data_IF_038655416300
#
_entry.id   IF_038655416300
#
_cell.length_a   1.000
_cell.length_b   1.000
_cell.length_c   1.000
_cell.angle_alpha   90.00
_cell.angle_beta   90.00
_cell.angle_gamma   90.00
#
_symmetry.space_group_name_H-M   'P 1'
#
loop_
_entity.id
_entity.type
_entity.pdbx_description
1 polymer ?
#
# COMPACT_ATOMS: atom_id res chain seq x y z
N UNK A 1 3.22 -6.82 6.22
CA UNK A 1 2.41 -5.58 4.95
C UNK A 1 0.94 -5.53 6.13
N UNK A 2 0.55 -3.94 5.79
CA UNK A 2 -0.85 -4.04 6.73
C UNK A 2 -1.84 -4.43 6.03
N UNK A 3 -2.79 -4.62 6.21
CA UNK A 3 -4.03 -5.32 5.42
C UNK A 3 -3.60 -6.77 4.82
N UNK A 4 -2.87 -7.21 5.25
CA UNK A 4 -2.44 -8.59 5.43
C UNK A 4 -1.52 -9.45 6.61
N UNK A 5 -1.56 -10.80 7.07
CA UNK A 5 -0.68 -11.53 8.31
C UNK A 5 0.28 -12.26 7.11
N UNK A 6 1.08 -13.09 7.41
CA UNK A 6 1.91 -13.80 7.06
C UNK A 6 1.82 -15.05 7.56
N UNK A 7 0.77 -16.24 6.87
CA UNK A 7 0.42 -17.71 7.38
C UNK A 7 1.20 -18.26 6.48
N UNK A 8 2.56 -19.39 6.67
CA UNK A 8 3.23 -19.91 6.05
C UNK A 8 4.05 -19.53 4.83
N UNK A 9 4.02 -18.34 4.93
CA UNK A 9 5.30 -17.64 4.11
C UNK A 9 3.78 -17.40 3.24
N UNK A 10 2.80 -17.47 2.74
CA UNK A 10 2.12 -16.41 2.53
C UNK A 10 1.18 -15.16 2.72
N UNK A 11 0.71 -14.24 1.96
CA UNK A 11 0.12 -12.93 2.50
C UNK A 11 -1.60 -13.85 2.28
N UNK A 12 -2.14 -13.71 3.73
CA UNK A 12 -3.61 -13.84 3.63
C UNK A 12 -4.55 -12.62 4.12
N UNK A 13 -5.25 -12.17 3.56
CA UNK A 13 -6.03 -10.86 3.92
C UNK A 13 -6.08 -11.25 5.61
N UNK A 14 -5.60 -9.96 6.14
CA UNK A 14 -6.34 -9.56 7.52
C UNK A 14 -7.59 -9.29 7.24
N UNK A 15 -8.47 -9.14 7.76
CA UNK A 15 -10.16 -8.06 7.50
C UNK A 15 -9.83 -6.82 8.08
N UNK A 16 -9.17 -6.96 9.44
CA UNK A 16 -9.92 -5.57 10.13
C UNK A 16 -8.77 -4.46 9.53
N UNK A 17 -8.15 -5.09 8.96
CA UNK A 17 -6.80 -4.11 8.31
C UNK A 17 -7.56 -3.59 7.00
N UNK A 18 -7.37 -4.53 6.48
CA UNK A 18 -7.76 -4.69 4.80
C UNK A 18 -8.94 -3.47 4.83
N UNK A 19 -9.86 -3.33 6.32
CA UNK A 19 -10.97 -2.44 6.00
C UNK A 19 -10.55 -1.15 6.38
N UNK A 20 -9.28 -0.76 6.67
CA UNK A 20 -8.73 0.51 6.86
C UNK A 20 -7.48 0.85 5.31
N UNK A 21 -7.22 -0.17 4.86
CA UNK A 21 -6.79 -0.24 3.03
C UNK A 21 -7.78 0.61 2.44
N UNK A 22 -8.94 -0.23 2.09
CA UNK A 22 -10.25 0.17 1.92
C UNK A 22 -10.36 1.85 1.64
N UNK A 23 -10.61 1.84 3.33
CA UNK A 23 -11.14 3.23 3.49
C UNK A 23 -10.07 4.09 2.96
N UNK A 24 -9.02 4.02 3.45
CA UNK A 24 -7.73 4.81 2.63
C UNK A 24 -7.96 5.21 1.49
N UNK A 25 -7.81 4.06 0.54
CA UNK A 25 -8.05 4.16 -1.20
C UNK A 25 -9.55 4.56 -1.37
N UNK A 26 -10.92 4.69 -0.70
CA UNK A 26 -11.96 5.15 -0.79
C UNK A 26 -11.75 7.10 -0.80
N UNK A 27 -11.25 7.38 0.43
CA UNK A 27 -11.03 8.19 0.92
C UNK A 27 -10.35 9.32 0.07
N UNK A 28 -9.06 8.70 -0.40
CA UNK A 28 -8.31 9.19 -1.49
C UNK A 28 -8.83 9.91 -3.18
N UNK A 29 -9.64 8.36 -3.15
CA UNK A 29 -9.89 8.49 -4.56
C UNK A 29 -11.51 9.91 -4.49
N UNK A 30 -11.70 10.02 -3.37
CA UNK A 30 -13.01 11.23 -3.10
C UNK A 30 -11.80 12.62 -2.90
N UNK A 31 -10.66 13.07 -3.26
CA UNK A 31 -9.90 13.73 -3.18
C UNK A 31 -8.69 14.50 -1.70
N UNK A 32 -9.21 13.26 -1.13
CA UNK A 32 -8.52 13.54 0.37
C UNK A 32 -6.82 13.43 0.21
N UNK A 33 -6.22 14.56 0.56
CA UNK A 33 -4.43 14.41 0.40
C UNK A 33 -4.27 13.80 1.96
N UNK A 34 -3.04 13.34 1.28
CA UNK A 34 -2.34 12.29 2.34
C UNK A 34 -1.93 12.58 4.05
N UNK A 35 -1.71 14.23 4.01
CA UNK A 35 -1.76 14.52 5.21
C UNK A 35 -3.61 14.57 6.01
N UNK A 36 -4.44 14.78 5.63
CA UNK A 36 -6.51 15.05 5.99
C UNK A 36 -6.20 13.31 6.04
N UNK A 37 -6.04 12.33 5.34
CA UNK A 37 -5.88 10.76 5.62
C UNK A 37 -5.74 10.68 6.68
N UNK A 38 -3.80 10.84 6.68
CA UNK A 38 -2.70 10.27 8.44
C UNK A 38 -3.79 11.06 9.75
N UNK A 39 -4.16 12.65 9.59
CA UNK A 39 -5.20 13.35 10.76
C UNK A 39 -6.68 12.21 10.63
N UNK A 40 -7.20 11.38 9.65
CA UNK A 40 -8.36 11.41 9.63
C UNK A 40 -8.50 9.70 10.55
N UNK A 41 -7.10 8.79 10.10
CA UNK A 41 -6.65 7.60 10.55
C UNK A 41 -6.70 7.67 12.54
N UNK A 42 -6.03 8.91 12.63
CA UNK A 42 -5.32 8.84 14.17
C UNK A 42 -6.98 9.50 14.59
N UNK A 43 -7.67 10.69 14.13
CA UNK A 43 -8.52 11.01 15.11
C UNK A 43 -9.68 9.59 15.10
N UNK A 44 -9.97 8.73 14.11
CA UNK A 44 -10.71 7.72 14.28
C UNK A 44 -10.03 6.75 15.25
N UNK A 45 -8.62 6.53 15.60
CA UNK A 45 -8.25 5.93 16.50
C UNK A 45 -7.47 4.55 15.68
N UNK A 46 -7.44 4.46 14.15
CA UNK A 46 -6.81 3.56 13.66
C UNK A 46 -5.45 3.06 13.97
N UNK A 47 -4.88 2.36 14.06
CA UNK A 47 -3.19 2.09 14.15
C UNK A 47 -2.75 1.05 13.48
N UNK A 48 -1.48 1.24 12.69
CA UNK A 48 -0.45 0.25 12.54
C UNK A 48 -0.40 -1.25 13.12
N UNK A 49 -0.02 -2.23 12.49
CA UNK A 49 0.10 -3.58 12.95
C UNK A 49 0.62 -3.20 14.31
N UNK A 50 2.39 -2.39 14.58
CA UNK A 50 2.55 -2.26 15.14
C UNK A 50 2.56 -1.07 16.97
N UNK A 51 1.04 -0.87 16.77
CA UNK A 51 0.20 -0.13 17.27
C UNK A 51 0.86 1.64 17.73
N UNK A 52 1.67 1.68 16.22
CA UNK A 52 1.58 3.04 16.44
C UNK A 52 0.46 4.44 15.15
N UNK A 53 0.78 5.33 15.20
CA UNK A 53 0.08 6.31 14.68
C UNK A 53 0.15 6.39 13.05
N UNK A 54 -0.52 6.03 12.18
CA UNK A 54 -0.23 6.14 10.52
C UNK A 54 0.27 8.14 10.35
N UNK A 55 1.55 7.54 9.39
CA UNK A 55 2.28 9.03 9.28
C UNK A 55 1.72 9.21 8.11
N UNK A 56 2.15 10.52 7.26
CA UNK A 56 1.92 10.48 5.70
C UNK A 56 2.52 9.56 4.86
N UNK A 57 3.83 9.44 5.06
CA UNK A 57 4.56 8.50 4.31
C UNK A 57 3.95 7.30 4.35
N UNK A 58 3.45 6.49 5.69
CA UNK A 58 2.70 5.47 5.93
C UNK A 58 1.79 5.23 4.69
N UNK A 59 0.53 6.11 4.79
CA UNK A 59 -0.40 6.31 3.97
C UNK A 59 0.11 6.74 2.75
N UNK A 60 1.08 6.85 2.17
CA UNK A 60 1.46 6.99 0.86
C UNK A 60 1.93 5.68 0.61
N UNK A 61 2.77 5.14 1.11
CA UNK A 61 3.65 3.69 0.99
C UNK A 61 2.16 2.62 0.75
N UNK A 62 0.89 2.90 1.31
CA UNK A 62 -0.14 2.01 1.10
C UNK A 62 -0.76 2.30 0.12
N UNK A 63 -1.12 3.57 -0.78
CA UNK A 63 -1.46 4.07 -1.89
C UNK A 63 -0.44 3.09 -2.91
N UNK A 64 0.94 3.41 -2.70
CA UNK A 64 1.89 2.99 -3.96
C UNK A 64 2.29 1.37 -3.72
N UNK A 65 1.30 0.60 -3.28
CA UNK A 65 1.83 -0.85 -2.98
C UNK A 65 0.91 -1.71 -3.77
N UNK A 66 1.57 -2.36 -4.90
CA UNK A 66 0.47 -3.19 -6.07
C UNK A 66 -0.05 -4.28 -5.06
N UNK A 67 0.92 -4.45 -4.41
CA UNK A 67 0.79 -6.14 -3.73
C UNK A 67 -1.41 -5.68 -2.91
N UNK A 68 -1.47 -4.56 -2.97
CA UNK A 68 -2.94 -4.23 -2.96
C UNK A 68 -3.75 -4.61 -3.88
N UNK A 69 -3.38 -4.52 -5.31
CA UNK A 69 -4.22 -5.33 -6.61
C UNK A 69 -3.81 -6.73 -6.97
N UNK A 70 -3.32 -7.54 -6.06
CA UNK A 70 -3.17 -8.75 -6.23
C UNK A 70 -1.80 -8.83 -7.08
N UNK A 71 -0.60 -7.91 -7.06
CA UNK A 71 0.26 -8.27 -8.07
C UNK A 71 1.70 -7.65 -7.06
N UNK A 72 2.79 -8.27 -7.55
CA UNK A 72 4.01 -7.88 -7.78
C UNK A 72 4.87 -7.36 -8.36
N UNK A 73 5.91 -6.40 -7.67
CA UNK A 73 6.50 -5.64 -8.23
C UNK A 73 8.48 -5.68 -8.02
N UNK A 74 8.83 -6.49 -9.33
CA UNK A 74 10.21 -6.60 -9.42
C UNK A 74 11.01 -5.15 -9.85
N UNK A 75 12.69 -5.37 -9.44
CA UNK A 75 13.36 -4.35 -10.32
C UNK A 75 12.79 -3.05 -10.30
N UNK A 76 12.61 -2.81 -9.19
CA UNK A 76 12.10 -0.92 -8.91
C UNK A 76 12.74 -0.02 -8.91
N UNK A 77 14.39 -0.30 -8.81
CA UNK A 77 15.16 0.49 -8.63
C UNK A 77 16.67 -0.20 -9.10
N UNK A 78 17.24 0.61 -10.29
CA UNK A 78 18.40 0.49 -10.86
C UNK A 78 19.38 0.62 -10.50
N UNK A 79 20.51 0.53 -10.69
CA UNK A 79 22.15 0.69 -10.42
C UNK A 79 22.32 1.51 -8.75
N UNK A 80 22.02 -0.29 -8.41
CA UNK A 80 21.69 0.65 -6.66
C UNK A 80 23.10 0.64 -5.79
N UNK A 81 23.86 0.44 -6.64
CA UNK A 81 25.71 0.28 -6.62
C UNK A 81 25.88 1.91 -6.66
N UNK A 82 25.28 2.85 -7.75
CA UNK A 82 25.67 4.54 -7.81
C UNK A 82 24.62 5.18 -7.27
N UNK A 83 23.21 4.69 -7.37
CA UNK A 83 22.02 5.82 -7.60
C UNK A 83 21.53 5.75 -6.18
N UNK A 84 21.29 4.35 -5.65
CA UNK A 84 21.01 4.11 -4.02
C UNK A 84 18.83 4.58 -4.42
N UNK A 85 18.62 5.06 -4.32
CA UNK A 85 17.13 4.84 -3.83
C UNK A 85 16.98 6.09 -5.05
N UNK A 86 17.67 6.84 -5.76
CA UNK A 86 17.37 7.56 -6.87
C UNK A 86 17.36 7.67 -7.63
N UNK A 87 17.96 5.83 -8.13
CA UNK A 87 17.95 5.08 -9.59
C UNK A 87 16.82 4.60 -9.82
N UNK A 88 15.53 4.99 -9.25
CA UNK A 88 13.75 4.45 -9.65
C UNK A 88 13.76 3.82 -11.62
N UNK A 89 13.07 2.71 -11.42
CA UNK A 89 13.20 1.88 -12.46
C UNK A 89 11.92 2.61 -13.39
N UNK A 90 12.05 3.26 -14.32
CA UNK A 90 10.30 3.69 -14.85
C UNK A 90 9.83 2.19 -15.61
N UNK A 91 10.52 1.46 -15.62
CA UNK A 91 9.87 0.10 -15.61
C UNK A 91 9.92 -0.86 -15.09
N UNK A 92 9.13 -1.13 -13.88
CA UNK A 92 9.34 -2.13 -13.11
C UNK A 92 8.61 -3.13 -13.86
N UNK A 93 8.86 -4.46 -13.52
CA UNK A 93 8.49 -5.90 -13.81
C UNK A 93 7.32 -5.81 -12.52
N UNK A 94 6.43 -6.44 -13.53
CA UNK A 94 5.03 -6.41 -12.44
C UNK A 94 4.49 -8.05 -12.75
N UNK A 95 4.16 -9.04 -11.91
CA UNK A 95 3.63 -9.97 -12.55
C UNK A 95 2.15 -10.28 -11.17
N UNK A 96 1.69 -11.51 -11.47
CA UNK A 96 0.38 -11.73 -10.92
C UNK A 96 1.10 -12.26 -9.85
N UNK A 97 0.31 -11.96 -8.40
CA UNK A 97 0.28 -12.77 -7.04
C UNK A 97 0.11 -13.75 -6.75
N UNK A 98 0.19 -14.70 -5.46
CA UNK A 98 -0.87 -15.63 -5.53
C UNK A 98 -1.57 -15.27 -4.21
N UNK A 99 -1.25 -13.95 -3.59
CA UNK A 99 -2.25 -13.82 -2.42
C UNK A 99 -3.39 -12.86 -3.46
N UNK A 100 -4.31 -12.88 -2.82
CA UNK A 100 -6.16 -12.49 -2.96
C UNK A 100 -5.76 -10.36 -2.65
N UNK A 101 -6.11 -10.16 -3.71
CA UNK A 101 -6.37 -8.94 -3.82
C UNK A 101 -7.15 -8.02 -2.78
N UNK A 102 -7.14 -7.23 -2.41
CA UNK A 102 -8.07 -6.14 -1.40
C UNK A 102 -8.80 -5.08 -1.94
N UNK A 103 -8.12 -4.53 -3.12
CA UNK A 103 -8.65 -3.69 -3.84
C UNK A 103 -8.37 -3.82 -5.43
N UNK A 104 -9.51 -3.89 -5.83
CA UNK A 104 -9.44 -4.38 -7.95
C UNK A 104 -8.61 -2.99 -8.66
N UNK A 105 -8.17 -3.28 -9.56
CA UNK A 105 -7.29 -3.06 -10.45
C UNK A 105 -7.84 -1.49 -11.07
N UNK A 106 -9.06 -1.29 -11.31
CA UNK A 106 -9.80 0.03 -11.46
C UNK A 106 -9.52 1.07 -10.14
N UNK A 107 -9.60 0.95 -9.12
CA UNK A 107 -9.60 1.76 -7.95
C UNK A 107 -8.14 1.61 -7.89
N UNK A 108 -7.32 1.37 -7.62
CA UNK A 108 -5.65 0.93 -7.68
C UNK A 108 -5.39 2.32 -9.02
N UNK A 109 -6.08 2.33 -10.08
CA UNK A 109 -5.38 3.16 -11.07
C UNK A 109 -6.09 4.59 -11.11
N UNK A 110 -6.92 4.70 -10.08
CA UNK A 110 -7.51 6.05 -9.99
C UNK A 110 -6.75 6.83 -8.81
N UNK A 111 -6.45 5.92 -7.64
CA UNK A 111 -5.27 6.46 -7.11
C UNK A 111 -4.23 7.22 -6.90
N UNK A 112 -3.35 6.36 -8.10
CA UNK A 112 -1.65 6.42 -8.36
C UNK A 112 -1.38 7.15 -9.57
#
# INVERSE_FOLDING_TARGET
MFGYDTIEKELVINPKEAEVVLLIYHLYSNGKGLKALANHLKKAGYQTKHNRQFSINGVATILDNVIYNGKNSWLKIENWDTKRRKGKNPNPILVEGQHEATISDEVYRIAI
#
